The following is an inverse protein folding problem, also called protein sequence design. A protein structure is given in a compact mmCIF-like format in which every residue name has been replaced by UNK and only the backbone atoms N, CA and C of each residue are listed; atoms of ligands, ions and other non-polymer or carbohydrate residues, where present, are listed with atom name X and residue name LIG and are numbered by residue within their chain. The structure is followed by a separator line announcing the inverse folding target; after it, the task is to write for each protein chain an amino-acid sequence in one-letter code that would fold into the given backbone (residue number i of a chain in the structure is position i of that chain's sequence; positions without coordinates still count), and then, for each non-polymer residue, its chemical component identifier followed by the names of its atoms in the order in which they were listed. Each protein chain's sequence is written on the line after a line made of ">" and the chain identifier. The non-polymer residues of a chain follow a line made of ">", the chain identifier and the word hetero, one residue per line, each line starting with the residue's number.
data_IF_064213785808
#
_entry.id   IF_064213785808
#
_cell.length_a   1.000
_cell.length_b   1.000
_cell.length_c   1.000
_cell.angle_alpha   90.00
_cell.angle_beta   90.00
_cell.angle_gamma   90.00
#
_symmetry.space_group_name_H-M   'P 1'
#
loop_
_entity.id
_entity.type
_entity.pdbx_description
1 polymer ?
#
# COMPACT_ATOMS: atom_id res chain seq x y z
N UNK A 1 -7.10 -26.40 -4.45
CA UNK A 1 -6.49 -25.32 -3.09
C UNK A 1 -6.81 -24.01 -3.85
N UNK A 2 -8.32 -23.46 -3.09
CA UNK A 2 -8.98 -22.35 -3.79
C UNK A 2 -7.86 -20.84 -3.04
N UNK A 3 -7.63 -20.69 -4.35
CA UNK A 3 -6.78 -19.07 -3.97
C UNK A 3 -7.37 -18.10 -3.33
N UNK A 4 -7.46 -17.92 -1.94
CA UNK A 4 -7.70 -16.59 -1.07
C UNK A 4 -7.31 -15.51 -1.10
N UNK A 5 -6.09 -15.41 -1.91
CA UNK A 5 -5.35 -14.05 -1.87
C UNK A 5 -6.06 -12.77 -1.96
N UNK A 6 -6.06 -11.74 -1.59
CA UNK A 6 -6.14 -10.27 -2.27
C UNK A 6 -5.23 -9.72 -2.63
N UNK A 7 -4.81 -9.33 -3.88
CA UNK A 7 -3.93 -8.70 -4.33
C UNK A 7 -4.74 -7.41 -5.28
N UNK A 8 -3.96 -6.10 -4.76
CA UNK A 8 -4.28 -5.05 -4.89
C UNK A 8 -3.08 -4.22 -5.84
N UNK A 9 -3.82 -3.29 -6.59
CA UNK A 9 -3.01 -2.40 -7.32
C UNK A 9 -3.52 -0.97 -7.11
N UNK A 10 -3.45 -0.07 -6.04
CA UNK A 10 -4.16 0.76 -6.10
C UNK A 10 -2.97 2.11 -6.66
N UNK A 11 -3.37 3.18 -7.81
CA UNK A 11 -3.08 4.21 -8.03
C UNK A 11 -3.62 5.54 -7.24
N UNK A 12 -3.34 6.30 -6.20
CA UNK A 12 -3.52 7.40 -5.89
C UNK A 12 -3.09 9.08 -6.06
N UNK A 13 -3.49 9.45 -6.86
CA UNK A 13 -2.85 11.15 -7.35
C UNK A 13 -3.11 11.95 -5.96
N UNK A 14 -2.14 12.83 -5.60
CA UNK A 14 -1.92 13.23 -4.64
C UNK A 14 -1.54 15.08 -4.97
N UNK A 15 -2.37 15.83 -4.46
CA UNK A 15 -1.83 17.35 -4.83
C UNK A 15 -0.20 17.48 -4.22
N UNK A 16 0.83 17.86 -5.06
CA UNK A 16 1.63 18.46 -5.19
C UNK A 16 2.32 18.78 -4.06
N UNK A 17 1.31 20.06 -3.03
CA UNK A 17 2.05 20.45 -2.09
C UNK A 17 1.61 19.79 -1.14
N UNK A 18 0.80 18.22 -0.86
CA UNK A 18 0.99 17.43 -0.12
C UNK A 18 1.85 16.50 -0.04
N UNK A 19 2.54 16.61 -1.30
CA UNK A 19 3.32 15.10 -1.33
C UNK A 19 4.22 14.66 -0.29
N UNK A 20 4.98 15.86 -0.23
CA UNK A 20 6.17 15.46 1.33
C UNK A 20 5.35 15.18 2.46
N UNK A 21 4.55 15.36 3.33
CA UNK A 21 3.37 15.36 4.23
C UNK A 21 3.45 13.86 4.10
N UNK A 22 2.56 13.40 3.06
CA UNK A 22 2.49 11.71 2.76
C UNK A 22 3.63 10.76 2.30
N UNK A 23 4.81 11.51 2.42
CA UNK A 23 6.34 10.85 2.10
C UNK A 23 6.39 10.62 3.24
N UNK A 24 6.35 11.83 4.22
CA UNK A 24 6.56 11.17 5.62
C UNK A 24 5.86 10.65 6.77
N UNK A 25 4.49 10.54 6.40
CA UNK A 25 3.40 9.38 7.01
C UNK A 25 3.86 8.20 6.54
N UNK A 26 4.42 7.60 4.77
CA UNK A 26 4.80 6.43 4.63
C UNK A 26 5.86 5.84 5.10
N UNK A 27 6.81 6.88 5.67
CA UNK A 27 7.84 6.18 6.31
C UNK A 27 7.56 5.92 7.84
N UNK A 28 6.59 6.43 8.05
CA UNK A 28 6.09 5.75 9.64
C UNK A 28 5.29 4.38 9.40
N UNK A 29 4.22 4.31 8.39
CA UNK A 29 3.15 3.39 8.10
C UNK A 29 3.92 2.50 7.40
N UNK A 30 4.28 2.27 6.71
CA UNK A 30 5.01 0.74 5.52
C UNK A 30 5.79 0.20 6.83
N UNK A 31 6.58 -0.01 7.98
CA UNK A 31 6.73 -0.85 8.65
C UNK A 31 5.90 -1.24 9.72
N UNK A 32 4.72 -0.62 9.82
CA UNK A 32 3.89 -1.25 10.62
C UNK A 32 2.81 -2.08 9.92
N UNK A 33 2.34 -1.83 8.50
CA UNK A 33 1.64 -2.42 8.21
C UNK A 33 2.74 -3.90 7.50
N UNK A 34 3.50 -3.76 7.14
CA UNK A 34 4.27 -5.02 6.76
C UNK A 34 4.20 -6.01 7.89
N UNK A 35 4.53 -5.22 9.13
CA UNK A 35 4.28 -6.35 10.58
C UNK A 35 2.87 -6.92 10.94
N UNK A 36 1.64 -6.33 9.87
CA UNK A 36 0.59 -6.88 10.45
C UNK A 36 0.56 -8.32 9.86
N UNK A 37 -0.24 -9.33 10.48
CA UNK A 37 -0.72 -10.83 10.10
C UNK A 37 -1.42 -10.48 9.33
N UNK A 38 -0.30 -11.33 8.04
CA UNK A 38 -1.15 -11.82 6.80
C UNK A 38 -0.97 -10.71 5.95
N UNK A 39 -0.54 -9.91 5.56
CA UNK A 39 0.47 -9.04 5.01
C UNK A 39 1.17 -9.72 4.34
N UNK A 40 1.26 -10.54 3.09
CA UNK A 40 2.72 -10.60 2.15
C UNK A 40 3.60 -9.58 1.55
N UNK A 41 3.00 -9.10 1.13
CA UNK A 41 3.55 -7.59 0.44
C UNK A 41 2.85 -6.49 0.29
N UNK A 42 3.62 -5.53 0.54
CA UNK A 42 3.06 -4.02 0.74
C UNK A 42 4.23 -3.16 0.35
N UNK A 43 4.10 -2.58 -0.69
CA UNK A 43 4.81 -2.17 -1.60
C UNK A 43 4.28 -0.51 -1.92
N UNK A 44 4.89 0.60 -1.65
CA UNK A 44 4.53 1.70 -1.83
C UNK A 44 5.40 2.22 -3.10
N UNK A 45 5.08 2.88 -3.94
CA UNK A 45 6.81 3.81 -4.68
C UNK A 45 5.59 4.83 -5.68
N UNK A 46 6.21 5.20 -6.74
CA UNK A 46 5.32 6.61 -7.36
C UNK A 46 5.46 6.09 -8.59
N UNK A 47 4.67 6.65 -9.65
CA UNK A 47 5.04 6.37 -11.33
C UNK A 47 6.10 7.19 -11.57
N UNK A 48 6.90 6.83 -12.43
CA UNK A 48 7.92 7.67 -13.00
C UNK A 48 7.50 8.81 -14.08
N UNK A 49 6.85 9.15 -14.46
CA UNK A 49 6.05 9.95 -15.66
C UNK A 49 5.91 11.02 -14.61
N UNK A 50 4.37 10.68 -13.24
CA UNK A 50 4.37 11.64 -12.49
C UNK A 50 4.69 10.86 -11.15
N UNK A 51 5.29 11.71 -10.49
CA UNK A 51 5.70 11.62 -8.91
C UNK A 51 4.82 11.70 -7.80
N UNK A 52 3.71 12.31 -8.12
CA UNK A 52 2.95 12.57 -7.31
C UNK A 52 1.45 11.27 -7.45
N UNK A 53 1.71 10.58 -8.47
CA UNK A 53 0.65 9.00 -8.47
C UNK A 53 1.56 8.40 -7.63
N UNK A 54 1.40 7.95 -6.57
CA UNK A 54 1.39 6.77 -5.71
C UNK A 54 0.60 5.83 -6.44
N UNK A 55 1.57 4.65 -5.96
CA UNK A 55 1.15 2.72 -6.45
C UNK A 55 1.71 2.26 -5.35
N UNK A 56 0.42 1.70 -4.55
CA UNK A 56 0.57 0.51 -3.76
C UNK A 56 0.22 -0.63 -4.52
N UNK A 57 1.39 -2.00 -3.99
CA UNK A 57 1.21 -3.19 -4.38
C UNK A 57 1.21 -3.91 -3.22
N UNK A 58 -0.30 -4.22 -3.37
CA UNK A 58 -0.69 -4.94 -1.43
C UNK A 58 -0.68 -6.63 -2.31
N UNK A 59 -0.37 -7.46 -1.11
CA UNK A 59 -0.82 -8.73 -1.32
C UNK A 59 -0.97 -9.42 0.40
N UNK A 60 -2.16 -9.56 0.32
CA UNK A 60 -3.04 -10.59 1.28
C UNK A 60 -3.32 -12.13 1.61
N UNK A 61 -2.86 -12.53 2.55
CA UNK A 61 -3.41 -14.11 2.74
C UNK A 61 -4.96 -14.57 2.39
N UNK A 62 -5.44 -13.49 2.55
CA UNK A 62 -6.82 -13.90 2.71
C UNK A 62 -7.75 -12.63 2.84
N UNK A 63 -9.02 -12.16 2.21
CA UNK A 63 -10.04 -10.95 2.63
C UNK A 63 -9.65 -11.21 4.14
N UNK A 64 -9.87 -11.99 4.95
CA UNK A 64 -10.42 -11.31 6.48
C UNK A 64 -8.64 -10.72 6.88
N UNK A 65 -7.49 -10.77 5.95
CA UNK A 65 -6.36 -9.90 6.30
C UNK A 65 -6.32 -9.11 5.65
N UNK A 66 -7.08 -8.43 4.90
CA UNK A 66 -7.50 -7.70 4.16
C UNK A 66 -8.16 -6.66 4.89
N UNK A 67 -9.49 -7.20 5.66
CA UNK A 67 -10.18 -6.34 6.11
C UNK A 67 -9.52 -5.65 7.49
N UNK A 68 -8.93 -7.13 8.45
CA UNK A 68 -8.03 -6.28 9.63
C UNK A 68 -6.91 -5.22 8.84
N UNK A 69 -6.82 -4.94 7.96
CA UNK A 69 -5.62 -3.91 7.60
C UNK A 69 -6.42 -2.25 7.31
N UNK A 70 -7.95 -2.33 6.58
CA UNK A 70 -8.60 -1.60 6.33
C UNK A 70 -8.97 -0.83 7.83
#
# INVERSE_FOLDING_TARGET
>A
MTNEKVIMLIEAKIEPQRRAELVEAARQYLPRVRAEPGVEAFYLTVRKDDPNTFVFYEIYRSRAAQDLHL
#
